data_IF_784977474806
#
_entry.id   IF_784977474806
#
_cell.length_a   1.000
_cell.length_b   1.000
_cell.length_c   1.000
_cell.angle_alpha   90.00
_cell.angle_beta   90.00
_cell.angle_gamma   90.00
#
_symmetry.space_group_name_H-M   'P 1'
#
loop_
_entity.id
_entity.type
_entity.pdbx_description
1 polymer ?
#
# COMPACT_ATOMS: atom_id res chain seq x y z
N UNK A 1 7.10 -13.46 27.49
CA UNK A 1 6.12 -12.70 28.05
C UNK A 1 6.74 -11.30 28.13
N UNK A 2 7.21 -10.87 29.38
CA UNK A 2 7.81 -9.80 29.83
C UNK A 2 8.46 -8.80 28.88
N UNK A 3 9.53 -9.76 28.58
CA UNK A 3 10.35 -9.06 27.45
C UNK A 3 9.76 -8.31 26.07
N UNK A 4 8.76 -8.75 25.60
CA UNK A 4 7.91 -8.40 24.39
C UNK A 4 6.94 -7.35 25.12
N UNK A 5 6.33 -7.62 26.20
CA UNK A 5 5.73 -5.95 26.40
C UNK A 5 6.59 -5.15 26.83
N UNK A 6 8.19 -5.17 27.40
CA UNK A 6 9.00 -4.35 27.54
C UNK A 6 9.23 -3.37 26.55
N UNK A 7 9.28 -4.45 25.00
CA UNK A 7 10.01 -4.32 23.92
C UNK A 7 8.85 -3.36 23.31
N UNK A 8 7.60 -3.61 23.36
CA UNK A 8 6.09 -2.71 23.15
C UNK A 8 6.11 -1.13 23.44
N UNK A 9 6.60 -1.24 24.70
CA UNK A 9 6.40 0.25 25.05
C UNK A 9 7.52 0.57 24.91
N UNK A 10 8.74 0.53 24.65
CA UNK A 10 9.82 1.27 23.81
C UNK A 10 9.65 1.42 22.88
N UNK A 11 9.06 0.77 21.90
CA UNK A 11 8.27 1.39 20.46
C UNK A 11 7.47 2.26 20.77
N UNK A 12 6.61 2.49 21.45
CA UNK A 12 5.63 3.23 21.40
C UNK A 12 6.22 4.58 22.23
N UNK A 13 7.06 4.73 22.77
CA UNK A 13 7.59 5.70 23.44
C UNK A 13 8.62 6.09 22.67
N UNK A 14 9.65 5.21 21.49
CA UNK A 14 10.36 6.08 20.64
C UNK A 14 9.66 6.71 19.43
N UNK A 15 8.20 6.06 19.26
CA UNK A 15 7.60 6.80 18.17
C UNK A 15 6.57 8.18 18.68
N UNK A 16 6.79 8.48 20.02
CA UNK A 16 6.47 9.57 21.16
C UNK A 16 7.41 10.66 20.78
N UNK A 17 8.61 10.06 20.99
CA UNK A 17 10.06 11.06 21.21
C UNK A 17 10.02 11.66 19.92
N UNK A 18 9.93 10.57 18.77
CA UNK A 18 9.69 11.38 17.19
C UNK A 18 11.36 11.14 16.80
N UNK A 19 12.03 10.39 17.28
CA UNK A 19 13.61 10.11 17.04
C UNK A 19 13.69 8.85 15.66
N UNK A 20 14.30 8.93 14.81
CA UNK A 20 13.80 8.43 13.30
C UNK A 20 15.32 7.02 13.95
N UNK A 21 16.10 7.43 14.88
CA UNK A 21 17.37 6.52 15.27
C UNK A 21 16.76 5.90 16.40
N UNK A 22 16.07 5.58 17.19
CA UNK A 22 15.24 5.21 18.46
C UNK A 22 14.64 4.27 17.81
N UNK A 23 13.66 4.65 16.88
CA UNK A 23 12.35 4.10 16.12
C UNK A 23 12.89 2.93 15.46
N UNK A 24 13.80 2.84 14.93
CA UNK A 24 14.82 2.05 14.22
C UNK A 24 15.51 1.02 15.15
N UNK A 25 15.84 1.23 16.75
CA UNK A 25 16.07 0.27 17.44
C UNK A 25 15.17 -0.34 18.07
N UNK A 26 14.03 0.11 18.31
CA UNK A 26 12.95 -0.46 19.05
C UNK A 26 12.60 -0.99 18.06
N UNK A 27 12.22 -1.23 16.67
CA UNK A 27 11.91 -2.55 16.09
C UNK A 27 12.84 -3.23 15.60
N UNK A 28 14.07 -3.73 15.68
CA UNK A 28 14.85 -4.20 15.52
C UNK A 28 14.75 -5.40 16.47
N UNK A 29 13.97 -5.13 17.60
CA UNK A 29 13.10 -5.90 18.67
C UNK A 29 12.02 -6.81 18.66
N UNK A 30 12.17 -8.29 19.56
CA UNK A 30 10.62 -9.31 18.71
C UNK A 30 9.75 -8.73 19.07
N UNK A 31 9.47 -7.41 19.68
CA UNK A 31 8.60 -7.04 20.07
C UNK A 31 7.52 -6.23 19.09
N UNK A 32 8.30 -5.60 17.90
CA UNK A 32 7.71 -5.02 16.81
C UNK A 32 7.00 -6.16 16.04
N UNK A 33 6.76 -7.74 16.23
CA UNK A 33 5.77 -8.27 15.53
C UNK A 33 4.74 -8.82 16.07
N UNK A 34 4.61 -8.60 17.61
CA UNK A 34 3.56 -8.58 18.59
C UNK A 34 2.75 -7.31 18.28
N UNK A 35 3.36 -5.59 18.34
CA UNK A 35 2.83 -4.79 18.23
C UNK A 35 2.36 -4.54 16.72
N UNK A 36 3.15 -4.80 15.82
CA UNK A 36 3.08 -5.11 14.64
C UNK A 36 1.53 -5.35 14.28
N UNK A 37 1.29 -7.10 14.84
CA UNK A 37 -0.01 -7.13 14.60
C UNK A 37 -0.98 -7.01 15.04
N UNK A 38 -1.01 -6.59 16.03
CA UNK A 38 -1.68 -5.52 17.24
C UNK A 38 -2.30 -4.52 16.37
N UNK A 39 -1.59 -3.46 15.88
CA UNK A 39 -1.40 -2.03 15.31
C UNK A 39 -1.68 -2.47 13.78
N UNK A 40 -1.95 -3.29 13.30
CA UNK A 40 -2.29 -3.55 11.81
C UNK A 40 -3.53 -4.35 11.98
N UNK A 41 -4.14 -4.95 13.14
CA UNK A 41 -5.29 -5.18 13.17
C UNK A 41 -6.53 -4.25 13.86
N UNK A 42 -5.74 -3.90 14.76
CA UNK A 42 -6.57 -2.52 14.96
C UNK A 42 -6.87 -1.18 13.98
N UNK A 43 -5.73 -1.29 13.20
CA UNK A 43 -5.46 -0.06 12.38
C UNK A 43 -6.81 -0.47 10.94
N UNK A 44 -6.56 -1.73 10.71
CA UNK A 44 -7.84 -2.06 10.01
C UNK A 44 -9.05 -2.19 10.43
N UNK A 45 -9.55 -2.68 11.60
CA UNK A 45 -10.69 -2.12 11.98
C UNK A 45 -10.91 -0.82 12.07
N UNK A 46 -10.18 0.21 12.55
CA UNK A 46 -10.63 1.20 12.83
C UNK A 46 -11.00 2.08 11.40
N UNK A 47 -9.93 1.50 10.29
CA UNK A 47 -10.54 1.58 8.99
C UNK A 47 -11.62 1.67 8.58
N UNK A 48 -12.33 -0.08 8.52
CA UNK A 48 -13.25 -0.63 8.05
C UNK A 48 -14.14 0.49 9.06
N UNK A 49 -14.00 0.66 10.01
CA UNK A 49 -14.96 1.87 10.71
C UNK A 49 -15.18 3.12 10.18
N UNK A 50 -14.46 3.91 9.32
CA UNK A 50 -14.01 4.80 9.13
C UNK A 50 -15.05 4.64 7.11
N UNK A 51 -14.38 3.61 7.00
CA UNK A 51 -15.53 3.33 5.52
C UNK A 51 -16.83 2.70 5.40
N UNK A 52 -17.10 2.41 6.80
CA UNK A 52 -18.84 2.67 7.34
C UNK A 52 -19.71 3.62 7.36
N UNK A 53 -18.50 4.54 7.90
CA UNK A 53 -18.95 5.96 8.69
C UNK A 53 -18.83 6.72 6.92
N UNK A 54 -17.89 6.75 6.60
CA UNK A 54 -17.90 7.56 5.85
C UNK A 54 -17.74 6.82 3.95
N UNK A 55 -18.76 6.99 3.31
CA UNK A 55 -18.77 5.93 2.07
C UNK A 55 -18.20 6.44 0.87
N UNK A 56 -18.16 7.63 1.15
CA UNK A 56 -17.21 8.71 -0.23
C UNK A 56 -15.67 8.18 0.15
N UNK A 57 -15.53 8.31 1.01
CA UNK A 57 -13.51 7.62 1.19
C UNK A 57 -13.62 6.36 0.34
N UNK A 58 -14.21 5.60 1.15
CA UNK A 58 -14.52 4.09 1.26
C UNK A 58 -14.58 4.26 -0.77
N UNK A 59 -15.49 5.08 -1.18
CA UNK A 59 -15.05 4.69 -3.03
C UNK A 59 -14.25 5.63 -3.60
N UNK A 60 -13.85 6.12 -3.52
CA UNK A 60 -12.66 6.94 -4.37
C UNK A 60 -11.17 7.34 -3.68
N UNK A 61 -10.93 6.62 -2.36
CA UNK A 61 -9.50 7.38 -1.80
C UNK A 61 -8.98 6.17 -2.43
N UNK A 62 -8.68 5.01 -2.91
CA UNK A 62 -7.55 3.72 -3.40
C UNK A 62 -7.66 4.29 -4.95
N UNK A 63 -8.78 4.79 -6.23
CA UNK A 63 -9.32 4.92 -7.11
C UNK A 63 -8.58 6.54 -7.50
N UNK A 64 -8.60 7.50 -6.85
CA UNK A 64 -7.85 8.65 -6.48
C UNK A 64 -6.25 9.31 -6.75
N UNK A 65 -5.84 8.22 -5.52
CA UNK A 65 -4.91 7.69 -5.44
C UNK A 65 -3.88 7.77 -6.42
N UNK A 66 -4.57 5.93 -7.25
CA UNK A 66 -4.04 5.59 -8.13
C UNK A 66 -4.09 6.72 -9.61
N UNK A 67 -4.99 6.81 -9.66
CA UNK A 67 -5.46 8.08 -11.06
C UNK A 67 -3.82 9.46 -11.05
N UNK A 68 -4.43 10.07 -9.47
CA UNK A 68 -3.42 11.00 -9.61
C UNK A 68 -1.91 10.19 -9.90
N UNK A 69 -1.41 9.29 -9.38
CA UNK A 69 -0.30 8.69 -9.12
C UNK A 69 -0.04 8.71 -11.08
N UNK A 70 -0.63 7.80 -11.50
CA UNK A 70 -0.50 7.42 -12.94
C UNK A 70 -0.26 8.95 -13.59
N UNK A 71 -1.49 9.84 -13.65
CA UNK A 71 -1.32 11.11 -14.83
C UNK A 71 -0.13 11.90 -14.20
N UNK A 72 0.65 11.44 -12.99
CA UNK A 72 1.98 12.40 -12.52
C UNK A 72 3.46 11.77 -13.38
N UNK A 73 3.14 10.14 -13.25
CA UNK A 73 4.29 9.23 -13.88
C UNK A 73 4.18 9.92 -15.55
N UNK A 74 2.98 9.57 -15.77
CA UNK A 74 2.79 9.86 -17.31
C UNK A 74 3.26 11.53 -17.91
N UNK A 75 3.01 12.60 -17.16
CA UNK A 75 3.48 14.01 -17.04
C UNK A 75 4.59 14.07 -16.73
N UNK A 76 5.66 13.34 -15.70
CA UNK A 76 6.89 13.16 -15.86
C UNK A 76 7.77 12.91 -16.95
N UNK A 77 7.02 11.72 -17.72
CA UNK A 77 7.74 11.12 -18.50
C UNK A 77 7.37 12.13 -20.22
N UNK A 78 6.15 12.30 -19.55
CA UNK A 78 5.94 13.65 -21.46
C UNK A 78 7.09 14.08 -21.02
N UNK A 79 7.20 15.15 -19.95
CA UNK A 79 7.95 16.37 -19.79
C UNK A 79 9.57 15.98 -20.22
N UNK A 80 9.43 14.41 -19.23
CA UNK A 80 11.50 13.81 -19.52
C UNK A 80 11.49 13.83 -21.14
N UNK A 81 10.49 13.37 -22.25
CA UNK A 81 10.92 13.28 -23.50
C UNK A 81 11.12 14.50 -23.99
N UNK A 82 10.10 15.58 -23.82
CA UNK A 82 10.16 17.09 -24.26
C UNK A 82 11.90 17.45 -23.98
N UNK A 83 12.05 16.99 -22.44
CA UNK A 83 13.80 17.52 -22.53
C UNK A 83 14.56 17.10 -23.55
N UNK A 84 14.31 15.98 -23.59
CA UNK A 84 15.78 14.84 -24.41
C UNK A 84 15.35 14.86 -26.21
N UNK A 85 14.08 15.31 -26.79
CA UNK A 85 13.88 15.51 -27.96
C UNK A 85 14.26 16.52 -28.24
N UNK A 86 13.69 17.70 -27.97
CA UNK A 86 13.37 19.29 -28.51
C UNK A 86 14.28 20.09 -28.64
N UNK A 87 15.75 20.15 -27.62
CA UNK A 87 17.05 20.69 -27.95
C UNK A 87 17.44 20.16 -29.08
N UNK A 88 17.81 18.58 -29.08
CA UNK A 88 18.27 18.21 -30.21
C UNK A 88 17.77 18.98 -31.68
N UNK A 89 16.67 18.85 -31.95
CA UNK A 89 15.84 18.89 -33.12
C UNK A 89 15.71 20.32 -33.20
N UNK A 90 16.01 21.21 -31.75
CA UNK A 90 16.00 22.76 -32.65
C UNK A 90 17.73 23.38 -32.73
N UNK A 91 18.82 22.12 -32.84
CA UNK A 91 20.55 22.59 -32.44
C UNK A 91 20.72 23.43 -31.62
N UNK A 92 19.98 23.04 -30.52
CA UNK A 92 20.35 23.45 -29.47
C UNK A 92 21.40 23.10 -29.02
N UNK A 93 22.52 23.46 -27.96
CA UNK A 93 23.46 23.43 -27.18
C UNK A 93 23.50 23.42 -26.01
N UNK A 94 23.97 22.49 -25.02
CA UNK A 94 23.71 22.80 -23.69
C UNK A 94 23.80 23.91 -22.88
N UNK A 95 24.79 24.68 -23.60
CA UNK A 95 24.88 26.51 -23.16
C UNK A 95 23.81 27.44 -23.20
N UNK A 96 23.41 26.91 -24.28
CA UNK A 96 22.49 27.32 -24.55
C UNK A 96 20.62 27.47 -24.45
N UNK A 97 20.76 26.28 -24.12
CA UNK A 97 19.66 25.49 -23.79
C UNK A 97 18.92 26.17 -22.41
N UNK A 98 17.56 26.44 -22.20
CA UNK A 98 16.87 27.05 -20.86
C UNK A 98 17.18 25.80 -20.10
N UNK A 99 17.30 25.89 -18.27
CA UNK A 99 17.61 25.25 -17.66
C UNK A 99 16.28 24.39 -17.75
N UNK A 100 15.01 24.51 -17.64
CA UNK A 100 13.80 23.98 -17.99
C UNK A 100 13.68 23.08 -18.91
N UNK A 101 14.60 23.22 -19.73
CA UNK A 101 14.19 22.28 -21.35
C UNK A 101 15.70 21.43 -21.27
N UNK A 102 16.51 21.44 -20.26
CA UNK A 102 17.55 20.14 -19.80
C UNK A 102 17.11 19.29 -19.14
N UNK A 103 17.42 18.08 -19.53
CA UNK A 103 16.89 16.69 -18.79
C UNK A 103 17.16 16.59 -17.56
N UNK A 104 16.28 16.68 -16.42
CA UNK A 104 16.21 17.21 -15.38
C UNK A 104 16.27 15.26 -14.72
N UNK A 105 17.74 14.83 -13.77
CA UNK A 105 17.71 13.80 -13.22
C UNK A 105 16.88 12.91 -12.83
N UNK A 106 16.52 13.30 -11.67
CA UNK A 106 15.30 13.36 -11.72
C UNK A 106 13.72 12.45 -11.84
N UNK A 107 13.43 13.03 -13.06
CA UNK A 107 12.45 12.34 -14.13
C UNK A 107 12.33 11.26 -14.30
N UNK A 108 13.77 10.54 -13.97
CA UNK A 108 13.79 8.83 -14.10
C UNK A 108 13.58 8.08 -12.75
N UNK A 109 14.09 8.77 -12.26
CA UNK A 109 14.40 8.10 -10.58
C UNK A 109 12.91 7.77 -9.86
N UNK A 110 11.96 9.37 -10.02
CA UNK A 110 10.69 9.63 -9.12
C UNK A 110 10.03 8.75 -9.95
N UNK A 111 9.06 8.55 -11.38
CA UNK A 111 8.39 7.30 -10.94
C UNK A 111 8.22 6.15 -10.99
N UNK A 112 9.24 5.02 -10.41
CA UNK A 112 9.45 4.40 -9.96
C UNK A 112 9.03 4.41 -8.84
N UNK A 113 8.99 5.17 -7.75
CA UNK A 113 8.33 5.78 -6.08
C UNK A 113 6.84 5.73 -6.56
N UNK A 114 6.68 6.37 -7.59
CA UNK A 114 5.47 6.58 -7.87
C UNK A 114 4.26 5.50 -8.21
N UNK A 115 5.10 4.61 -9.25
CA UNK A 115 4.47 3.38 -9.36
C UNK A 115 4.28 2.47 -8.39
N UNK A 116 5.31 2.50 -7.40
CA UNK A 116 5.36 1.65 -6.04
C UNK A 116 4.23 2.33 -5.27
N UNK A 117 4.01 3.64 -5.02
CA UNK A 117 2.57 3.99 -4.25
C UNK A 117 1.48 3.50 -5.14
N UNK A 118 1.61 4.05 -5.95
CA UNK A 118 0.06 3.42 -7.18
C UNK A 118 0.38 1.92 -7.22
N UNK A 119 0.87 1.46 -7.13
CA UNK A 119 0.90 -0.53 -7.03
C UNK A 119 0.16 -1.36 -5.89
N UNK A 120 0.92 -0.83 -4.81
CA UNK A 120 0.47 -1.10 -3.65
C UNK A 120 -0.84 -0.39 -3.29
N UNK A 121 -1.33 0.77 -3.28
CA UNK A 121 -2.76 0.86 -3.13
C UNK A 121 -3.64 0.66 -4.20
N UNK A 122 -3.15 0.24 -5.27
CA UNK A 122 -4.03 -0.50 -6.17
C UNK A 122 -4.15 -2.13 -5.90
N UNK A 123 -3.18 -2.37 -4.77
CA UNK A 123 -3.50 -4.11 -4.58
C UNK A 123 -4.33 -4.08 -3.45
N UNK A 124 -4.81 -2.84 -2.53
CA UNK A 124 -5.53 -2.91 -1.97
C UNK A 124 -7.16 -2.68 -2.20
N UNK A 125 -7.09 -2.35 -3.75
CA UNK A 125 -8.21 -1.39 -4.37
C UNK A 125 -8.61 -3.24 -4.89
N UNK A 126 -8.17 -3.52 -5.29
CA UNK A 126 -8.46 -4.97 -6.14
C UNK A 126 -8.78 -5.81 -4.80
N UNK A 127 -8.13 -6.05 -3.88
CA UNK A 127 -8.53 -7.08 -2.74
C UNK A 127 -10.40 -6.81 -2.64
N UNK A 128 -10.89 -5.25 -2.73
CA UNK A 128 -12.05 -4.47 -2.31
C UNK A 128 -13.15 -5.26 -3.71
N UNK A 129 -12.13 -5.43 -5.27
CA UNK A 129 -13.46 -5.43 -6.08
C UNK A 129 -13.19 -6.98 -6.04
N UNK A 130 -12.40 -7.93 -5.09
CA UNK A 130 -12.23 -9.40 -5.68
C UNK A 130 -11.48 -9.67 -6.99
N UNK A 131 -10.93 -9.30 -7.65
CA UNK A 131 -10.09 -9.55 -8.87
C UNK A 131 -9.14 -9.87 -8.60
N UNK A 132 -8.52 -10.51 -7.58
CA UNK A 132 -7.49 -11.67 -7.14
C UNK A 132 -7.71 -12.88 -8.05
N UNK A 133 -6.17 -12.92 -8.88
CA UNK A 133 -6.36 -14.69 -9.49
C UNK A 133 -6.92 -15.72 -8.33
N UNK A 134 -8.00 -16.46 -8.63
CA UNK A 134 -8.53 -17.39 -8.33
C UNK A 134 -9.63 -18.54 -8.89
N UNK A 135 -9.18 -19.61 -8.33
CA UNK A 135 -9.94 -20.48 -8.88
C UNK A 135 -11.76 -20.55 -9.19
N UNK A 136 -12.40 -19.10 -9.66
CA UNK A 136 -13.52 -18.89 -9.00
C UNK A 136 -14.48 -20.57 -9.57
N UNK A 137 -13.94 -20.83 -10.49
CA UNK A 137 -15.02 -21.89 -11.33
C UNK A 137 -14.82 -23.36 -10.32
N UNK A 138 -13.76 -23.78 -9.81
CA UNK A 138 -13.64 -24.90 -8.87
C UNK A 138 -14.37 -24.34 -7.40
N UNK A 139 -14.24 -23.03 -7.26
CA UNK A 139 -15.24 -23.03 -6.00
C UNK A 139 -16.53 -22.89 -5.89
N UNK A 140 -17.07 -22.17 -7.00
CA UNK A 140 -18.17 -21.81 -7.29
C UNK A 140 -19.41 -23.56 -7.28
N UNK A 141 -18.57 -24.60 -7.38
CA UNK A 141 -18.93 -25.77 -8.08
C UNK A 141 -18.95 -26.63 -6.78
N UNK A 142 -18.48 -26.30 -5.56
CA UNK A 142 -18.12 -26.32 -4.14
C UNK A 142 -19.81 -26.26 -3.50
N UNK A 143 -19.83 -27.63 -2.43
CA UNK A 143 -21.12 -27.16 -1.52
C UNK A 143 -20.51 -26.04 -0.50
N UNK A 144 -21.36 -25.54 0.12
CA UNK A 144 -21.58 -24.15 1.10
C UNK A 144 -20.58 -23.97 2.07
N UNK A 145 -20.55 -25.15 2.98
CA UNK A 145 -19.25 -25.37 3.89
C UNK A 145 -17.67 -25.00 3.61
N UNK A 146 -17.09 -26.12 2.57
CA UNK A 146 -16.00 -26.02 2.22
C UNK A 146 -15.83 -24.92 1.35
N UNK A 147 -16.64 -24.19 0.96
CA UNK A 147 -16.70 -22.95 0.27
C UNK A 147 -16.38 -21.19 1.26
N UNK A 148 -16.98 -21.73 2.42
CA UNK A 148 -16.77 -20.29 3.16
C UNK A 148 -15.91 -21.16 4.32
N UNK A 149 -14.93 -22.10 4.32
CA UNK A 149 -13.56 -22.87 5.16
C UNK A 149 -12.52 -22.01 4.14
N UNK A 150 -12.69 -22.56 2.39
CA UNK A 150 -11.52 -21.94 1.85
C UNK A 150 -11.77 -20.08 1.94
N UNK A 151 -12.85 -19.41 1.63
CA UNK A 151 -12.97 -18.06 1.84
C UNK A 151 -11.83 -17.22 3.09
N UNK A 152 -12.37 -18.28 4.25
CA UNK A 152 -11.71 -18.05 5.67
C UNK A 152 -10.33 -18.15 5.58
N UNK A 153 -9.92 -19.52 4.93
CA UNK A 153 -8.55 -19.69 4.96
C UNK A 153 -7.56 -18.17 4.15
N UNK A 154 -8.54 -17.96 2.87
CA UNK A 154 -7.97 -17.06 2.01
C UNK A 154 -7.79 -15.70 2.84
N UNK A 155 -8.55 -15.31 3.56
CA UNK A 155 -8.61 -14.07 4.44
C UNK A 155 -7.36 -14.04 5.45
N UNK A 156 -7.54 -15.39 6.46
CA UNK A 156 -6.56 -15.72 7.20
C UNK A 156 -4.78 -15.56 6.45
N UNK A 157 -4.73 -15.76 5.52
CA UNK A 157 -3.65 -15.90 4.27
C UNK A 157 -3.15 -14.24 4.45
N UNK A 158 -4.07 -13.44 3.62
CA UNK A 158 -3.67 -12.49 3.36
C UNK A 158 -3.45 -11.43 4.74
N UNK A 159 -4.16 -11.84 5.60
CA UNK A 159 -4.08 -11.07 7.30
C UNK A 159 -2.31 -11.73 7.59
N UNK A 160 -1.94 -12.60 7.48
CA UNK A 160 -0.89 -13.45 7.89
C UNK A 160 0.33 -12.84 7.15
N UNK A 161 -0.32 -12.50 5.49
CA UNK A 161 0.94 -11.93 4.70
C UNK A 161 0.95 -10.55 4.48
N UNK A 162 -0.21 -10.19 5.41
CA UNK A 162 0.04 -8.37 5.53
C UNK A 162 0.76 -8.57 6.81
N UNK A 163 0.54 -8.83 7.84
CA UNK A 163 1.55 -9.28 8.85
C UNK A 163 3.08 -9.05 8.97
N UNK A 164 3.64 -9.95 7.92
CA UNK A 164 5.11 -9.91 7.51
C UNK A 164 5.25 -8.46 6.93
N UNK A 165 4.38 -8.15 6.01
CA UNK A 165 4.84 -6.55 4.98
C UNK A 165 5.12 -5.27 5.81
N UNK A 166 4.03 -5.24 6.94
CA UNK A 166 3.59 -4.72 8.03
C UNK A 166 4.72 -4.32 8.41
N UNK A 167 5.58 -5.34 9.06
CA UNK A 167 6.71 -5.22 10.30
C UNK A 167 7.94 -5.04 9.38
N UNK A 168 7.85 -5.75 8.12
CA UNK A 168 9.36 -5.41 7.43
C UNK A 168 9.30 -4.22 6.78
N UNK A 169 8.38 -3.71 5.89
CA UNK A 169 8.26 -2.58 5.65
C UNK A 169 8.12 -1.65 6.51
N UNK A 170 7.55 -1.74 7.78
CA UNK A 170 8.01 -0.38 9.07
C UNK A 170 9.44 -0.96 9.33
N UNK A 171 10.00 -1.50 9.41
CA UNK A 171 11.66 -1.70 9.75
C UNK A 171 12.44 -0.61 8.73
N UNK A 172 12.34 -1.10 6.88
CA UNK A 172 12.37 -0.77 6.26
C UNK A 172 12.43 1.33 6.40
N UNK A 173 11.27 1.56 6.60
CA UNK A 173 10.84 3.15 6.40
C UNK A 173 11.54 3.73 7.55
N UNK A 174 11.51 3.07 8.48
CA UNK A 174 12.59 3.80 9.69
C UNK A 174 14.02 3.49 9.69
N UNK A 175 14.24 2.37 8.74
CA UNK A 175 15.89 2.77 8.61
C UNK A 175 16.18 3.77 6.89
N UNK A 176 15.27 4.01 6.43
CA UNK A 176 15.35 5.26 5.43
C UNK A 176 15.09 6.10 5.97
N UNK A 177 14.74 6.57 6.96
CA UNK A 177 14.53 7.69 7.84
C UNK A 177 15.69 7.99 8.58
N UNK A 178 16.04 7.11 9.35
CA UNK A 178 17.43 7.05 10.48
C UNK A 178 18.44 7.30 9.49
N UNK A 179 18.68 6.78 8.02
CA UNK A 179 19.80 7.64 7.55
C UNK A 179 19.85 8.60 6.59
N UNK A 180 18.44 9.50 6.42
CA UNK A 180 18.52 10.36 6.09
C UNK A 180 18.26 10.01 4.33
N UNK A 181 18.16 8.95 3.66
CA UNK A 181 17.83 8.37 2.18
C UNK A 181 17.07 9.59 1.78
N UNK A 182 17.79 9.96 0.45
CA UNK A 182 17.25 11.12 0.00
C UNK A 182 17.37 10.54 -1.83
N UNK A 183 15.86 10.40 -2.62
CA UNK A 183 15.90 9.74 -3.85
C UNK A 183 16.76 10.16 -4.71
N UNK A 184 17.12 9.00 -5.66
CA UNK A 184 18.54 9.53 -6.26
C UNK A 184 18.08 10.74 -7.16
N UNK A 185 19.16 11.76 -7.14
CA UNK A 185 18.72 12.64 -8.42
C UNK A 185 18.06 14.24 -7.97
N UNK A 186 17.46 14.14 -6.53
CA UNK A 186 16.87 15.17 -6.18
C UNK A 186 17.53 15.68 -4.90
N UNK A 187 16.60 16.70 -4.75
CA UNK A 187 17.46 17.49 -3.94
C UNK A 187 16.23 18.04 -2.38
N UNK A 188 16.40 16.60 -1.89
CA UNK A 188 16.16 16.92 -0.27
C UNK A 188 14.49 15.97 -0.28
N UNK A 189 14.26 15.01 -1.29
CA UNK A 189 12.95 14.61 -1.47
C UNK A 189 13.46 12.92 -0.60
N UNK A 190 13.10 13.03 0.81
CA UNK A 190 13.49 11.85 1.48
C UNK A 190 12.63 10.56 0.99
N UNK A 191 13.10 9.77 0.96
CA UNK A 191 12.53 8.34 0.00
C UNK A 191 11.85 8.07 0.90
N UNK A 192 11.97 7.74 2.36
CA UNK A 192 11.24 7.02 3.33
C UNK A 192 9.54 7.66 3.47
N UNK A 193 9.14 8.79 2.83
CA UNK A 193 7.96 9.63 2.00
C UNK A 193 7.15 8.21 0.88
N UNK A 194 7.88 7.93 0.20
CA UNK A 194 7.32 7.00 -0.48
C UNK A 194 7.29 5.79 -0.28
N UNK A 195 8.08 5.36 -0.14
CA UNK A 195 8.08 3.48 0.82
C UNK A 195 7.36 3.35 1.63
N UNK A 196 7.23 4.64 3.25
CA UNK A 196 5.94 4.26 4.21
C UNK A 196 4.42 3.69 3.15
N UNK A 197 4.21 4.30 2.05
CA UNK A 197 3.39 3.15 0.92
C UNK A 197 2.85 1.96 1.28
N UNK A 198 3.94 1.12 1.36
CA UNK A 198 3.87 0.00 1.50
C UNK A 198 3.10 -0.51 2.83
N UNK A 199 3.86 -0.35 3.75
CA UNK A 199 2.99 -0.94 4.93
C UNK A 199 1.55 -0.12 5.40
N UNK A 200 1.67 1.15 5.06
CA UNK A 200 0.05 1.67 5.12
C UNK A 200 -1.22 0.91 3.77
N UNK A 201 -0.44 1.02 3.00
CA UNK A 201 -1.25 0.14 1.79
C UNK A 201 -1.88 -1.62 2.65
N UNK A 202 -0.75 -1.93 3.08
CA UNK A 202 -1.35 -3.64 3.59
C UNK A 202 -2.19 -3.21 5.01
N UNK A 203 -2.22 -1.83 5.45
CA UNK A 203 -3.32 -1.69 6.50
C UNK A 203 -4.48 -1.69 6.08
N UNK A 204 -4.86 -0.98 4.87
CA UNK A 204 -6.03 -0.90 4.09
C UNK A 204 -6.47 -1.84 3.65
N UNK A 205 -5.52 -3.07 3.22
CA UNK A 205 -5.70 -4.05 2.21
C UNK A 205 -6.45 -5.05 3.61
N UNK A 206 -5.80 -5.19 4.61
CA UNK A 206 -6.48 -5.76 5.72
C UNK A 206 -8.00 -5.50 6.19
N UNK A 207 -8.36 -3.86 6.09
CA UNK A 207 -9.40 -3.15 6.25
C UNK A 207 -10.37 -4.11 5.12
N UNK A 208 -10.24 -4.37 3.95
CA UNK A 208 -10.76 -4.69 2.67
C UNK A 208 -10.95 -6.34 2.77
N UNK A 209 -9.62 -6.97 3.55
CA UNK A 209 -10.00 -8.18 4.04
C UNK A 209 -11.28 -8.81 5.17
N UNK A 210 -11.16 -7.85 5.62
CA UNK A 210 -12.26 -7.72 6.99
C UNK A 210 -13.64 -7.51 6.60
N UNK A 211 -13.76 -6.32 5.56
CA UNK A 211 -14.87 -6.03 5.07
C UNK A 211 -15.47 -7.23 4.42
N UNK A 212 -14.40 -8.00 2.96
CA UNK A 212 -15.32 -9.19 2.39
C UNK A 212 -15.37 -10.30 3.25
N UNK A 213 -14.34 -10.35 4.36
CA UNK A 213 -14.95 -11.87 5.47
C UNK A 213 -16.08 -11.60 5.92
N UNK A 214 -16.40 -11.01 6.33
CA UNK A 214 -17.96 -10.20 7.15
C UNK A 214 -19.10 -10.32 6.50
N UNK A 215 -18.77 -10.02 5.18
CA UNK A 215 -20.03 -9.85 4.12
C UNK A 215 -20.10 -11.00 3.70
N UNK A 216 -19.13 -11.94 3.35
CA UNK A 216 -19.26 -13.62 3.37
C UNK A 216 -19.76 -14.24 4.04
N UNK A 217 -19.49 -14.10 5.34
CA UNK A 217 -20.18 -14.81 6.81
C UNK A 217 -21.18 -14.26 6.46
N UNK A 218 -22.12 -13.00 6.33
CA UNK A 218 -23.70 -12.31 6.63
C UNK A 218 -24.13 -14.03 5.50
N UNK A 219 -23.83 -13.58 4.29
CA UNK A 219 -24.16 -14.44 3.19
C UNK A 219 -24.09 -15.79 3.34
N UNK A 220 -23.19 -16.57 4.12
CA UNK A 220 -23.24 -17.63 4.59
C UNK A 220 -24.38 -17.82 5.52
N UNK A 221 -25.02 -17.36 6.22
CA UNK A 221 -25.92 -17.03 7.22
C UNK A 221 -27.25 -16.90 7.10
N UNK A 222 -27.14 -15.77 5.98
CA UNK A 222 -28.38 -15.64 5.36
C UNK A 222 -29.17 -16.42 4.21
N UNK A 223 -28.34 -17.51 3.97
CA UNK A 223 -28.33 -18.62 3.08
C UNK A 223 -28.25 -18.04 1.47
N UNK A 224 -27.90 -16.68 1.20
CA UNK A 224 -27.65 -16.52 -0.33
C UNK A 224 -26.46 -16.32 -0.95
N UNK A 225 -25.78 -16.52 -1.99
CA UNK A 225 -24.64 -17.24 -2.87
C UNK A 225 -23.70 -16.38 -2.83
N UNK A 226 -22.47 -17.24 -2.00
CA UNK A 226 -21.40 -16.87 -0.86
C UNK A 226 -20.89 -16.09 -1.95
N UNK A 227 -20.00 -16.70 -3.47
CA UNK A 227 -19.50 -16.14 -4.51
C UNK A 227 -19.95 -15.78 -5.34
N UNK A 228 -20.20 -14.01 -5.78
CA UNK A 228 -20.27 -13.62 -6.73
C UNK A 228 -19.23 -13.55 -7.87
N UNK A 229 -19.64 -13.60 -9.09
CA UNK A 229 -18.06 -13.46 -10.23
C UNK A 229 -18.05 -12.27 -10.18
N UNK A 230 -16.96 -11.70 -9.57
CA UNK A 230 -16.64 -10.42 -9.91
C UNK A 230 -16.70 -10.00 -11.65
N UNK A 231 -17.66 -9.44 -12.49
CA UNK A 231 -17.19 -8.94 -13.90
C UNK A 231 -16.90 -7.40 -13.75
N UNK A 232 -15.61 -7.67 -14.56
CA UNK A 232 -15.03 -5.92 -14.51
C UNK A 232 -15.42 -5.27 -15.30
N UNK A 233 -16.11 -4.03 -14.45
CA UNK A 233 -17.28 -2.99 -15.29
C UNK A 233 -19.02 -3.62 -15.06
N UNK A 234 -19.25 -4.51 -14.44
CA UNK A 234 -20.80 -4.66 -13.82
C UNK A 234 -21.58 -4.03 -12.84
N UNK A 235 -20.45 -2.85 -11.98
CA UNK A 235 -21.10 -1.55 -11.33
C UNK A 235 -22.16 -0.46 -12.28
N UNK A 236 -23.17 -0.59 -11.87
CA UNK A 236 -24.11 0.07 -12.52
C UNK A 236 -24.47 1.26 -11.59
#
# INVERSE_FOLDING_TARGET
>A
MGEIFANMGEIIAAFADGDSWMIREALAGPGAWALGLILMLLGGYLIMLIYRFVPFIERHLESYVMVISYLTIGGIIFFGVIQRFVPGMLGMDFSNTPQWLRPWPWTTSLPPFLFLVMTWVGCSYNVKLRTHLSFNEFRTNMPRTPQMALLTLDAILWIGFSWVVVVTGSKVVANAASNFQIVPATDGLMQWWFILAVPLSFVFLVARVMENWAEDFRRYRTGEQIIEQAVIGGDT
#
